data_IF_958038178688
#
_entry.id   IF_958038178688
#
_cell.length_a   1.000
_cell.length_b   1.000
_cell.length_c   1.000
_cell.angle_alpha   90.00
_cell.angle_beta   90.00
_cell.angle_gamma   90.00
#
_symmetry.space_group_name_H-M   'P 1'
#
loop_
_entity.id
_entity.type
_entity.pdbx_description
1 polymer ?
#
# COMPACT_ATOMS: atom_id res chain seq x y z
N UNK A 1 -27.39 13.18 22.21
CA UNK A 1 -26.55 11.68 22.18
C UNK A 1 -27.35 11.02 21.03
N UNK A 2 -27.11 11.30 20.08
CA UNK A 2 -26.80 10.43 18.92
C UNK A 2 -25.74 9.53 18.49
N UNK A 3 -26.16 8.10 18.87
CA UNK A 3 -25.83 7.60 18.55
C UNK A 3 -24.61 7.15 17.68
N UNK A 4 -23.19 6.86 18.26
CA UNK A 4 -22.23 6.92 17.27
C UNK A 4 -22.37 6.02 16.23
N UNK A 5 -22.63 6.05 15.29
CA UNK A 5 -22.59 4.72 13.92
C UNK A 5 -21.21 4.69 14.34
N UNK A 6 -20.77 2.76 14.51
CA UNK A 6 -19.77 2.22 14.76
C UNK A 6 -19.09 2.34 13.67
N UNK A 7 -17.90 3.39 13.19
CA UNK A 7 -17.54 3.68 11.98
C UNK A 7 -16.98 2.30 11.31
N UNK A 8 -17.60 2.22 10.08
CA UNK A 8 -17.57 1.09 9.44
C UNK A 8 -15.99 1.20 8.52
N UNK A 9 -15.25 0.73 9.63
CA UNK A 9 -13.54 0.00 9.02
C UNK A 9 -13.94 -1.13 7.76
N UNK A 10 -12.50 -0.97 6.75
CA UNK A 10 -12.35 -2.07 6.09
C UNK A 10 -12.98 -2.46 4.56
N UNK A 11 -12.06 -2.47 4.03
CA UNK A 11 -12.30 -2.41 2.47
C UNK A 11 -14.06 -3.62 2.26
N UNK A 12 -14.37 -4.14 2.57
CA UNK A 12 -15.39 -4.95 2.57
C UNK A 12 -16.86 -4.91 2.98
N UNK A 13 -16.55 -4.13 4.53
CA UNK A 13 -17.67 -3.41 5.42
C UNK A 13 -17.59 -1.97 4.66
N UNK A 14 -17.04 -1.05 3.95
CA UNK A 14 -16.88 0.05 3.37
C UNK A 14 -17.48 -0.43 2.24
N UNK A 15 -17.45 -1.12 1.57
CA UNK A 15 -17.75 -1.46 -0.14
C UNK A 15 -19.71 -1.99 0.54
N UNK A 16 -19.79 -3.05 1.14
CA UNK A 16 -21.31 -3.17 1.73
C UNK A 16 -22.19 -1.73 1.70
N UNK A 17 -21.38 -0.91 2.76
CA UNK A 17 -22.30 -0.25 3.42
C UNK A 17 -21.98 1.37 2.46
N UNK A 18 -20.93 1.45 1.56
CA UNK A 18 -20.89 2.88 0.38
C UNK A 18 -20.29 2.33 -0.90
N UNK A 19 -20.52 1.51 -1.23
CA UNK A 19 -20.06 0.64 -2.73
C UNK A 19 -19.85 1.49 -3.61
N UNK A 20 -20.29 3.17 -3.97
CA UNK A 20 -20.08 3.59 -5.21
C UNK A 20 -18.91 5.05 -4.93
N UNK A 21 -18.35 4.65 -3.39
CA UNK A 21 -17.48 5.59 -2.65
C UNK A 21 -16.10 5.34 -3.66
N UNK A 22 -15.41 6.54 -4.11
CA UNK A 22 -14.17 6.26 -4.23
C UNK A 22 -13.31 5.70 -3.91
N UNK A 23 -12.51 4.56 -3.80
CA UNK A 23 -11.09 3.88 -3.54
C UNK A 23 -9.84 4.15 -3.93
N UNK A 24 -9.90 3.91 -4.94
CA UNK A 24 -8.82 4.38 -6.34
C UNK A 24 -8.74 5.10 -7.21
N UNK A 25 -7.76 5.97 -7.51
CA UNK A 25 -7.82 6.38 -9.14
C UNK A 25 -6.53 5.71 -9.34
N UNK A 26 -6.76 5.48 -10.19
CA UNK A 26 -5.33 4.16 -10.95
C UNK A 26 -4.74 4.81 -11.70
N UNK A 27 -3.29 4.73 -12.17
CA UNK A 27 -2.45 4.82 -12.84
C UNK A 27 -2.65 5.77 -14.05
N UNK A 28 -3.81 5.02 -14.87
CA UNK A 28 -4.18 5.34 -15.84
C UNK A 28 -5.44 6.35 -15.88
N UNK A 29 -5.68 6.82 -14.66
CA UNK A 29 -6.78 7.94 -14.19
C UNK A 29 -7.99 7.16 -14.08
N UNK A 30 -8.20 6.07 -13.92
CA UNK A 30 -9.39 4.85 -14.35
C UNK A 30 -9.83 5.15 -12.90
N UNK A 31 -10.91 5.71 -12.19
CA UNK A 31 -11.80 5.69 -11.05
C UNK A 31 -11.94 4.22 -10.65
N UNK A 32 -11.76 4.24 -9.16
CA UNK A 32 -12.27 2.73 -9.11
C UNK A 32 -12.91 2.47 -7.53
N UNK A 33 -14.55 2.22 -7.65
CA UNK A 33 -14.98 2.18 -6.33
C UNK A 33 -14.38 1.08 -5.29
N UNK A 34 -15.18 1.15 -4.17
CA UNK A 34 -14.79 -0.03 -3.19
C UNK A 34 -15.87 -1.14 -3.53
N UNK A 35 -17.12 -0.71 -3.99
CA UNK A 35 -17.19 -2.20 -4.68
C UNK A 35 -16.29 -3.30 -5.81
N UNK A 36 -15.72 -2.24 -6.86
CA UNK A 36 -15.03 -2.76 -7.72
C UNK A 36 -13.37 -3.17 -7.16
N UNK A 37 -12.86 -2.76 -6.22
CA UNK A 37 -11.70 -3.33 -5.71
C UNK A 37 -12.07 -4.41 -4.91
N UNK A 38 -13.06 -4.75 -3.83
CA UNK A 38 -13.62 -5.46 -2.80
C UNK A 38 -13.96 -6.57 -4.02
N UNK A 39 -14.68 -6.52 -4.84
CA UNK A 39 -14.98 -7.76 -5.86
C UNK A 39 -14.17 -7.98 -6.41
N UNK A 40 -13.03 -7.67 -7.06
CA UNK A 40 -11.60 -7.77 -7.65
C UNK A 40 -10.89 -8.73 -6.80
N UNK A 41 -10.76 -8.30 -5.36
CA UNK A 41 -10.15 -8.43 -4.31
C UNK A 41 -10.71 -10.38 -3.44
N UNK A 42 -11.90 -10.19 -3.63
CA UNK A 42 -12.94 -11.66 -3.58
C UNK A 42 -12.60 -12.42 -4.80
N UNK A 43 -12.40 -11.97 -6.17
CA UNK A 43 -11.98 -12.67 -6.93
C UNK A 43 -11.00 -13.39 -6.84
N UNK A 44 -9.70 -13.12 -6.83
CA UNK A 44 -8.14 -13.73 -6.93
C UNK A 44 -7.95 -13.95 -5.17
N UNK A 45 -8.95 -13.65 -4.08
CA UNK A 45 -8.80 -15.20 -3.22
C UNK A 45 -9.85 -15.96 -3.27
N UNK A 46 -10.38 -16.14 -3.65
CA UNK A 46 -11.32 -17.29 -4.42
C UNK A 46 -10.67 -17.88 -5.97
N UNK A 47 -10.06 -17.47 -6.54
CA UNK A 47 -8.97 -18.37 -7.21
C UNK A 47 -8.29 -18.90 -6.71
N UNK A 48 -6.96 -18.44 -6.00
CA UNK A 48 -6.16 -18.60 -5.33
C UNK A 48 -6.74 -19.84 -4.35
N UNK A 49 -7.53 -19.67 -3.24
CA UNK A 49 -8.53 -20.72 -2.72
C UNK A 49 -8.90 -22.03 -3.50
N UNK A 50 -9.01 -21.55 -4.68
CA UNK A 50 -9.62 -22.89 -5.58
C UNK A 50 -8.13 -23.58 -6.24
N UNK A 51 -7.47 -23.18 -6.10
CA UNK A 51 -5.94 -23.71 -6.34
C UNK A 51 -5.37 -24.80 -5.71
N UNK A 52 -6.07 -24.29 -4.17
CA UNK A 52 -5.57 -25.17 -3.23
C UNK A 52 -4.78 -24.46 -2.31
N UNK A 53 -4.35 -23.24 -2.17
CA UNK A 53 -3.67 -22.24 -1.20
C UNK A 53 -4.64 -21.97 -0.03
N UNK A 54 -3.40 -22.41 1.17
CA UNK A 54 -4.09 -22.26 2.56
C UNK A 54 -3.17 -21.48 3.08
N UNK A 55 -4.03 -20.51 4.50
CA UNK A 55 -3.80 -19.87 5.31
C UNK A 55 -2.10 -20.23 5.41
N UNK A 56 -1.22 -19.53 5.44
CA UNK A 56 0.62 -19.54 5.65
C UNK A 56 1.29 -19.72 4.54
N UNK A 57 0.17 -19.83 3.41
CA UNK A 57 0.78 -20.47 1.87
C UNK A 57 1.58 -18.92 1.43
N UNK A 58 2.28 -19.28 0.75
CA UNK A 58 3.03 -17.26 -0.37
C UNK A 58 2.68 -17.25 -1.66
N UNK A 59 2.12 -16.38 -1.61
CA UNK A 59 2.09 -15.57 -3.36
C UNK A 59 3.18 -14.81 -3.22
N UNK A 60 3.87 -14.52 -4.39
CA UNK A 60 5.09 -13.61 -4.79
C UNK A 60 4.25 -13.19 -5.77
N UNK A 61 4.82 -11.72 -6.05
CA UNK A 61 3.98 -10.80 -6.76
C UNK A 61 5.26 -9.58 -7.43
N UNK A 62 5.43 -10.04 -8.96
CA UNK A 62 5.88 -9.12 -9.40
C UNK A 62 5.42 -8.25 -10.25
N UNK A 63 4.56 -7.03 -9.39
CA UNK A 63 3.59 -6.18 -10.52
C UNK A 63 4.12 -4.49 -10.29
N UNK A 64 3.67 -3.81 -10.72
CA UNK A 64 4.08 -2.34 -10.95
C UNK A 64 2.86 -1.76 -10.18
N UNK A 65 3.00 -0.45 -9.55
CA UNK A 65 1.95 0.30 -8.94
C UNK A 65 0.51 -0.05 -10.00
N UNK A 66 -0.44 -0.60 -9.38
CA UNK A 66 -1.76 -0.83 -9.85
C UNK A 66 -2.96 -1.11 -9.17
N UNK A 67 -3.96 -0.93 -9.77
CA UNK A 67 -5.26 -1.83 -8.89
C UNK A 67 -5.38 -3.36 -8.73
N UNK A 68 -4.61 -3.92 -9.65
CA UNK A 68 -4.20 -5.50 -9.81
C UNK A 68 -3.27 -5.68 -8.23
N UNK A 69 -2.27 -5.23 -8.23
CA UNK A 69 -1.55 -5.21 -6.84
C UNK A 69 -1.99 -4.96 -5.63
N UNK A 70 -2.97 -4.09 -5.75
CA UNK A 70 -3.56 -3.53 -4.33
C UNK A 70 -4.38 -4.31 -4.04
N UNK A 71 -5.54 -4.89 -5.25
CA UNK A 71 -6.38 -6.39 -5.07
C UNK A 71 -5.77 -7.52 -4.77
N UNK A 72 -4.62 -8.00 -5.19
CA UNK A 72 -4.13 -8.73 -4.59
C UNK A 72 -3.58 -9.06 -3.06
N UNK A 73 -2.97 -7.97 -2.87
CA UNK A 73 -2.83 -7.65 -1.08
C UNK A 73 -4.17 -7.82 -0.67
N UNK A 74 -4.99 -7.17 -0.69
CA UNK A 74 -6.11 -7.52 0.03
C UNK A 74 -6.66 -8.85 -0.18
N UNK A 75 -6.62 -9.70 -1.52
CA UNK A 75 -6.61 -10.83 -1.31
C UNK A 75 -6.14 -12.11 -0.37
N UNK A 76 -4.54 -11.58 -0.51
CA UNK A 76 -3.70 -12.26 0.59
C UNK A 76 -4.10 -12.05 1.85
N UNK A 77 -4.24 -10.67 1.99
CA UNK A 77 -4.19 -10.50 3.51
C UNK A 77 -6.09 -11.45 4.19
N UNK A 78 -7.13 -11.10 3.27
CA UNK A 78 -8.14 -12.12 3.44
C UNK A 78 -8.04 -13.54 3.49
N UNK A 79 -7.26 -14.34 2.93
CA UNK A 79 -7.29 -15.62 2.90
C UNK A 79 -5.87 -16.01 3.96
N UNK A 80 -5.23 -14.88 4.25
CA UNK A 80 -4.43 -15.42 5.62
C UNK A 80 -3.37 -15.89 4.90
N UNK A 81 -2.72 -15.53 2.95
CA UNK A 81 -1.38 -15.91 2.53
C UNK A 81 -0.44 -14.78 2.97
N UNK A 82 0.74 -15.37 2.58
CA UNK A 82 1.98 -14.40 3.11
C UNK A 82 1.92 -13.97 1.68
N UNK A 83 2.12 -12.40 1.49
CA UNK A 83 2.51 -11.74 0.38
C UNK A 83 3.93 -11.62 0.51
N UNK A 84 4.17 -11.82 -0.64
CA UNK A 84 5.63 -10.62 -1.20
C UNK A 84 5.54 -10.55 -2.11
N UNK A 85 6.07 -9.09 -2.26
CA UNK A 85 5.81 -8.01 -3.14
C UNK A 85 7.55 -7.94 -3.77
N UNK A 86 7.62 -8.52 -5.18
CA UNK A 86 9.19 -8.57 -5.27
C UNK A 86 9.63 -6.91 -5.92
N UNK A 87 10.88 -6.34 -5.10
CA UNK A 87 11.01 -5.23 -6.06
C UNK A 87 11.51 -5.43 -7.58
N UNK A 88 11.07 -4.70 -8.67
CA UNK A 88 11.19 -5.23 -9.73
C UNK A 88 12.74 -4.81 -10.27
N UNK A 89 13.33 -4.72 -10.18
CA UNK A 89 14.94 -3.76 -9.87
C UNK A 89 15.56 -5.31 -9.95
N UNK A 90 15.17 -6.38 -9.26
CA UNK A 90 16.18 -7.50 -8.65
C UNK A 90 16.44 -8.55 -9.88
N UNK A 91 17.22 -9.09 -10.19
CA UNK A 91 17.96 -9.84 -11.50
C UNK A 91 17.33 -10.97 -11.18
N UNK A 92 17.04 -11.88 -12.82
CA UNK A 92 16.30 -12.84 -12.70
C UNK A 92 16.84 -13.92 -11.28
N UNK A 93 18.57 -14.35 -10.91
CA UNK A 93 18.67 -15.21 -10.23
C UNK A 93 17.87 -14.64 -8.76
N UNK A 94 17.89 -13.35 -8.30
CA UNK A 94 17.81 -12.91 -7.28
C UNK A 94 15.73 -13.24 -6.75
N UNK A 95 15.05 -13.19 -7.95
CA UNK A 95 13.80 -13.67 -7.93
C UNK A 95 13.42 -15.02 -7.96
N UNK A 96 14.45 -15.73 -8.58
CA UNK A 96 14.27 -16.80 -8.80
C UNK A 96 14.78 -17.93 -7.13
N UNK A 97 16.01 -17.15 -6.42
CA UNK A 97 15.83 -17.42 -5.14
C UNK A 97 14.83 -16.73 -4.13
N UNK A 98 14.01 -15.84 -3.94
CA UNK A 98 12.88 -15.85 -3.29
C UNK A 98 11.97 -16.94 -3.68
N UNK A 99 11.56 -16.73 -4.85
CA UNK A 99 10.69 -17.82 -5.30
C UNK A 99 10.85 -19.29 -4.56
N UNK A 100 11.93 -19.63 -4.39
CA UNK A 100 12.46 -21.23 -3.91
C UNK A 100 12.34 -20.89 -1.96
N UNK A 101 13.29 -19.50 -1.52
CA UNK A 101 13.01 -19.44 -0.30
C UNK A 101 12.26 -19.25 0.64
N UNK A 102 11.18 -18.20 0.02
CA UNK A 102 9.38 -17.70 0.72
C UNK A 102 9.11 -19.38 0.01
N UNK A 103 8.81 -20.60 -0.51
CA UNK A 103 7.95 -21.86 -0.68
C UNK A 103 7.27 -21.34 -1.82
N UNK A 104 7.06 -20.12 -2.46
CA UNK A 104 6.27 -19.60 -3.18
C UNK A 104 5.33 -20.85 -3.94
N UNK A 105 3.72 -20.46 -3.47
CA UNK A 105 2.84 -21.38 -4.06
C UNK A 105 2.19 -20.40 -5.04
N UNK A 106 2.19 -19.56 -4.81
CA UNK A 106 1.86 -18.63 -6.24
C UNK A 106 2.80 -17.78 -6.65
N UNK A 107 3.08 -17.47 -7.89
CA UNK A 107 3.79 -15.83 -8.59
C UNK A 107 3.04 -15.39 -9.51
N UNK A 108 2.76 -13.84 -8.95
CA UNK A 108 1.94 -13.66 -10.07
C UNK A 108 2.81 -12.66 -10.35
N UNK A 109 2.87 -12.16 -12.12
CA UNK A 109 3.64 -10.87 -12.65
C UNK A 109 3.03 -10.04 -13.67
N UNK A 110 3.42 -9.00 -13.91
CA UNK A 110 2.84 -8.02 -14.42
C UNK A 110 3.52 -8.00 -16.13
N UNK A 111 2.78 -7.83 -16.91
CA UNK A 111 3.18 -7.84 -17.93
C UNK A 111 4.57 -7.06 -18.95
N UNK A 112 4.62 -5.97 -18.01
CA UNK A 112 6.29 -4.82 -17.75
C UNK A 112 7.50 -5.78 -17.48
N UNK A 113 7.12 -7.18 -16.91
CA UNK A 113 8.42 -7.78 -16.32
C UNK A 113 8.39 -9.33 -16.44
N UNK A 114 7.75 -9.32 -18.22
CA UNK A 114 7.22 -10.57 -18.88
C UNK A 114 9.02 -11.67 -18.73
N UNK A 115 9.71 -10.93 -19.32
CA UNK A 115 11.01 -11.85 -19.35
C UNK A 115 11.67 -12.61 -18.24
N UNK A 116 11.73 -11.10 -17.39
CA UNK A 116 12.59 -11.80 -15.70
C UNK A 116 11.50 -12.47 -14.98
N UNK A 117 10.10 -12.37 -14.85
CA UNK A 117 9.31 -13.48 -14.28
C UNK A 117 9.35 -15.01 -14.99
N UNK A 118 8.94 -14.88 -16.51
CA UNK A 118 9.58 -16.51 -16.88
C UNK A 118 10.73 -17.21 -16.58
N UNK A 119 11.76 -16.19 -17.20
CA UNK A 119 13.08 -17.12 -16.75
C UNK A 119 13.39 -17.08 -15.26
N UNK A 120 12.89 -16.12 -14.31
CA UNK A 120 13.11 -16.20 -12.94
C UNK A 120 12.07 -17.76 -12.37
N UNK A 121 11.23 -17.92 -13.06
CA UNK A 121 9.84 -18.75 -12.46
C UNK A 121 10.60 -20.16 -13.32
N UNK A 122 11.15 -20.20 -14.25
CA UNK A 122 12.00 -21.46 -15.09
C UNK A 122 13.14 -21.40 -14.08
N UNK A 123 14.16 -20.76 -13.83
CA UNK A 123 15.15 -21.18 -12.89
C UNK A 123 14.55 -21.88 -11.42
N UNK A 124 13.51 -21.42 -10.73
CA UNK A 124 12.56 -21.48 -9.47
C UNK A 124 12.24 -22.88 -9.76
N UNK A 125 12.03 -23.65 -11.16
CA UNK A 125 11.38 -25.06 -11.16
C UNK A 125 9.91 -24.35 -10.71
N UNK A 126 9.20 -23.70 -10.49
CA UNK A 126 7.87 -23.35 -10.39
C UNK A 126 7.10 -23.91 -11.31
N UNK A 127 6.05 -24.69 -11.06
CA UNK A 127 4.90 -24.94 -12.14
C UNK A 127 4.23 -24.14 -12.46
N UNK A 128 3.95 -24.55 -14.06
CA UNK A 128 3.12 -23.81 -14.89
C UNK A 128 1.64 -23.53 -13.98
N UNK A 129 1.38 -24.29 -13.74
CA UNK A 129 -0.07 -24.38 -12.91
C UNK A 129 -0.42 -22.86 -11.58
N UNK A 130 1.17 -22.78 -11.50
CA UNK A 130 0.89 -22.07 -10.15
C UNK A 130 1.98 -20.25 -10.97
N UNK A 131 1.66 -19.90 -12.08
CA UNK A 131 2.24 -18.79 -12.67
C UNK A 131 0.87 -18.33 -13.44
N UNK A 132 0.91 -16.88 -12.90
CA UNK A 132 0.12 -16.03 -13.24
C UNK A 132 0.20 -14.38 -13.92
N UNK A 133 -0.39 -13.79 -14.41
CA UNK A 133 -0.08 -13.11 -15.48
C UNK A 133 -1.28 -11.82 -15.51
N UNK A 134 -1.01 -10.57 -14.86
CA UNK A 134 -1.46 -9.27 -14.93
C UNK A 134 -1.07 -8.56 -16.46
N UNK A 135 -2.37 -9.08 -17.73
CA UNK A 135 -1.23 -9.00 -19.11
C UNK A 135 -1.09 -10.29 -19.43
N UNK A 136 -0.19 -10.48 -20.28
CA UNK A 136 -0.23 -11.89 -21.34
C UNK A 136 1.53 -11.67 -21.42
N UNK A 137 1.89 -13.25 -20.82
CA UNK A 137 3.14 -13.50 -20.54
C UNK A 137 2.99 -14.82 -20.82
N UNK A 138 3.92 -15.50 -21.90
CA UNK A 138 4.29 -17.09 -22.16
C UNK A 138 4.48 -17.71 -21.04
N UNK A 139 4.17 -18.95 -21.09
CA UNK A 139 3.57 -20.43 -19.26
C UNK A 139 3.35 -19.51 -18.22
N UNK A 140 2.40 -18.19 -18.74
CA UNK A 140 1.76 -17.96 -17.29
C UNK A 140 0.14 -17.81 -17.57
N UNK A 141 -0.97 -18.01 -16.72
CA UNK A 141 -2.11 -18.10 -16.57
C UNK A 141 -2.45 -16.55 -16.49
N UNK A 142 -3.66 -16.17 -16.97
CA UNK A 142 -4.19 -14.50 -16.96
C UNK A 142 -4.76 -14.81 -15.64
N UNK A 143 -4.68 -13.39 -14.62
CA UNK A 143 -5.50 -13.43 -13.29
C UNK A 143 -6.78 -13.28 -13.49
N UNK A 144 -7.29 -13.13 -14.57
CA UNK A 144 -8.37 -12.87 -14.46
C UNK A 144 -9.06 -14.67 -14.71
N UNK A 145 -8.25 -15.41 -15.09
CA UNK A 145 -8.33 -16.53 -14.54
C UNK A 145 -8.88 -16.87 -13.04
N UNK A 146 -8.35 -16.49 -12.50
CA UNK A 146 -8.12 -16.60 -10.95
C UNK A 146 -9.49 -16.26 -10.49
N UNK A 147 -9.83 -14.90 -10.88
CA UNK A 147 -11.49 -14.52 -10.91
C UNK A 147 -12.21 -14.92 -10.97
N UNK A 148 -12.20 -15.38 -12.66
CA UNK A 148 -13.46 -16.45 -12.97
C UNK A 148 -13.57 -17.58 -12.07
N UNK A 149 -12.09 -18.03 -11.67
CA UNK A 149 -12.57 -19.65 -10.96
C UNK A 149 -13.23 -19.25 -9.87
N UNK A 150 -13.14 -18.13 -8.83
CA UNK A 150 -13.18 -17.90 -7.60
C UNK A 150 -14.97 -17.34 -8.04
N UNK A 151 -15.21 -17.23 -8.73
CA UNK A 151 -17.08 -16.81 -9.21
C UNK A 151 -18.05 -18.31 -9.10
N UNK A 152 -17.17 -19.82 -9.65
CA UNK A 152 -17.54 -20.88 -9.69
C UNK A 152 -17.85 -21.68 -8.42
N UNK A 153 -17.20 -21.25 -7.34
CA UNK A 153 -17.46 -22.28 -5.77
C UNK A 153 -18.50 -21.66 -5.24
N UNK A 154 -19.82 -21.80 -5.55
CA UNK A 154 -20.91 -20.84 -4.52
C UNK A 154 -21.10 -21.02 -2.84
N UNK A 155 -20.76 -20.46 -2.49
CA UNK A 155 -21.38 -20.36 -0.74
C UNK A 155 -20.03 -20.10 0.07
N UNK A 156 -20.30 -19.45 1.28
CA UNK A 156 -19.63 -19.57 2.32
C UNK A 156 -18.08 -18.83 2.98
N UNK A 157 -18.87 -18.16 3.80
CA UNK A 157 -17.90 -17.01 4.64
C UNK A 157 -16.00 -16.89 4.29
N UNK A 158 -15.69 -16.04 4.29
CA UNK A 158 -14.28 -15.66 4.83
C UNK A 158 -14.02 -16.37 5.91
N UNK A 159 -13.13 -17.68 5.92
CA UNK A 159 -12.88 -18.64 7.04
C UNK A 159 -12.08 -17.65 7.78
N UNK A 160 -13.26 -17.74 9.29
CA UNK A 160 -12.74 -17.24 10.55
C UNK A 160 -11.71 -17.93 11.02
N UNK A 161 -10.61 -17.24 10.95
CA UNK A 161 -9.57 -18.24 12.01
C UNK A 161 -9.50 -17.56 12.96
N UNK A 162 -9.70 -18.54 14.25
CA UNK A 162 -9.72 -18.44 15.51
C UNK A 162 -7.98 -18.88 16.47
N UNK A 163 -6.88 -18.49 15.79
CA UNK A 163 -5.91 -18.30 16.37
C UNK A 163 -5.23 -16.77 16.53
N UNK A 164 -4.63 -16.88 17.72
CA UNK A 164 -3.84 -15.99 18.37
C UNK A 164 -3.37 -14.70 17.83
N UNK A 165 -3.69 -13.63 17.90
CA UNK A 165 -2.98 -12.16 17.40
C UNK A 165 -2.09 -12.05 18.39
N UNK A 166 -1.21 -12.35 18.17
CA UNK A 166 -0.15 -10.97 18.89
C UNK A 166 1.37 -10.96 17.84
N UNK A 167 1.53 -9.70 17.69
CA UNK A 167 2.91 -9.05 17.38
C UNK A 167 3.66 -9.85 16.19
N UNK A 168 3.45 -9.88 15.20
CA UNK A 168 4.31 -10.18 13.55
C UNK A 168 4.42 -8.98 12.52
N UNK A 169 5.59 -8.53 11.75
CA UNK A 169 5.61 -8.03 10.65
C UNK A 169 4.74 -8.03 9.55
N UNK A 170 4.21 -7.53 9.25
CA UNK A 170 3.00 -6.90 7.52
C UNK A 170 3.87 -8.08 6.87
N UNK A 171 2.53 -8.82 6.67
CA UNK A 171 2.79 -10.25 5.19
C UNK A 171 2.44 -11.67 6.27
N UNK A 172 2.31 -11.86 7.77
CA UNK A 172 2.27 -12.94 8.61
C UNK A 172 0.84 -13.28 8.61
N UNK A 173 0.22 -14.19 8.73
CA UNK A 173 -1.09 -15.14 8.53
C UNK A 173 -1.78 -14.24 10.19
N UNK A 174 -2.60 -13.02 10.47
CA UNK A 174 -2.85 -12.71 11.33
C UNK A 174 -4.14 -13.63 11.51
N UNK A 175 -5.06 -14.23 10.62
CA UNK A 175 -6.09 -14.83 11.08
C UNK A 175 -7.39 -14.23 11.40
N UNK A 176 -6.95 -13.10 11.78
CA UNK A 176 -8.04 -11.74 12.16
C UNK A 176 -9.29 -11.93 10.80
N UNK A 177 -10.22 -11.48 11.35
CA UNK A 177 -11.16 -10.40 10.29
C UNK A 177 -10.49 -9.45 9.52
N UNK A 178 -10.48 -9.60 8.23
CA UNK A 178 -9.53 -8.47 7.27
C UNK A 178 -10.27 -7.04 7.36
N UNK A 179 -11.73 -7.26 7.90
CA UNK A 179 -12.33 -5.58 8.16
C UNK A 179 -12.07 -5.09 9.10
N UNK A 180 -11.55 -6.04 10.43
CA UNK A 180 -11.02 -5.86 11.44
C UNK A 180 -10.08 -5.05 11.90
N UNK A 181 -9.93 -3.49 11.30
CA UNK A 181 -8.60 -3.09 11.43
C UNK A 181 -8.10 -2.70 13.07
N UNK A 182 -7.07 -3.41 12.93
CA UNK A 182 -6.37 -3.72 14.38
C UNK A 182 -6.47 -2.03 15.07
N UNK A 183 -6.77 -2.25 16.43
CA UNK A 183 -6.81 -0.93 17.10
C UNK A 183 -5.46 -0.36 17.31
N UNK A 184 -4.42 -1.26 17.38
CA UNK A 184 -2.73 -0.84 17.48
C UNK A 184 -2.77 0.26 15.83
N UNK A 185 -3.38 -0.14 14.57
CA UNK A 185 -3.23 0.27 13.18
C UNK A 185 -4.11 1.62 12.78
N UNK A 186 -5.40 1.46 13.89
CA UNK A 186 -5.75 3.09 13.92
C UNK A 186 -5.04 4.12 15.10
N UNK A 187 -4.63 3.39 16.03
CA UNK A 187 -3.79 4.16 16.84
C UNK A 187 -2.69 4.61 15.82
N UNK A 188 -1.65 3.76 15.65
CA UNK A 188 -0.46 4.96 15.11
C UNK A 188 -0.87 5.74 13.63
N UNK A 189 -1.83 4.92 13.00
CA UNK A 189 -2.16 6.13 11.89
C UNK A 189 -3.12 7.22 12.33
N UNK A 190 -3.58 7.16 13.48
CA UNK A 190 -4.11 8.26 13.97
C UNK A 190 -3.30 9.35 14.76
N UNK A 191 -2.07 8.95 14.69
CA UNK A 191 -0.61 10.08 15.20
C UNK A 191 -0.15 10.95 13.68
N UNK A 192 -0.58 9.76 12.57
CA UNK A 192 -0.75 10.92 11.37
C UNK A 192 -2.03 12.19 10.92
N UNK A 193 -3.08 11.79 11.95
CA UNK A 193 -4.14 12.34 11.53
C UNK A 193 -4.94 12.17 11.35
N UNK A 194 -4.98 10.62 10.69
CA UNK A 194 -5.90 9.24 9.27
C UNK A 194 -6.71 9.12 10.47
N UNK A 195 -7.69 10.38 10.79
CA UNK A 195 -9.05 9.66 11.26
C UNK A 195 -9.95 8.76 10.17
N UNK A 196 -10.49 8.11 10.88
CA UNK A 196 -11.79 7.14 9.90
C UNK A 196 -12.35 7.86 8.90
N UNK A 197 -13.07 7.37 7.68
CA UNK A 197 -13.68 7.93 6.63
C UNK A 197 -13.94 9.57 6.45
N UNK A 198 -12.76 10.40 7.18
CA UNK A 198 -12.62 11.77 6.95
C UNK A 198 -12.11 12.37 5.70
N UNK A 199 -11.93 13.23 5.46
CA UNK A 199 -11.93 13.86 3.38
C UNK A 199 -10.06 13.53 3.13
N UNK A 200 -9.86 12.84 3.66
CA UNK A 200 -8.22 12.59 3.35
C UNK A 200 -8.15 11.95 1.93
N UNK A 201 -7.35 12.51 1.23
CA UNK A 201 -7.03 11.78 -0.01
C UNK A 201 -5.08 11.55 -0.15
N UNK A 202 -4.63 10.22 -0.39
CA UNK A 202 -3.66 9.84 -0.36
C UNK A 202 -2.97 9.64 -1.68
N UNK A 203 -1.71 10.27 -1.77
CA UNK A 203 -0.91 9.99 -3.35
C UNK A 203 -0.27 9.23 -2.96
N UNK A 204 -0.24 7.47 -3.44
CA UNK A 204 0.60 6.65 -3.06
C UNK A 204 1.53 6.65 -4.70
N UNK A 205 2.75 7.31 -4.21
CA UNK A 205 3.63 7.50 -5.56
C UNK A 205 5.03 6.20 -5.34
N UNK A 206 5.29 5.98 -3.84
CA UNK A 206 6.52 4.96 -3.50
C UNK A 206 6.16 3.69 -4.35
N UNK A 207 7.13 2.79 -4.87
CA UNK A 207 6.64 1.14 -4.98
C UNK A 207 6.17 0.63 -4.39
N UNK A 208 4.95 -0.21 -4.83
CA UNK A 208 4.20 -1.01 -3.86
C UNK A 208 4.89 -2.57 -2.82
N UNK A 209 6.32 -2.67 -3.54
CA UNK A 209 6.93 -3.32 -3.13
C UNK A 209 8.06 -3.08 -1.93
N UNK A 210 7.67 -1.64 -1.61
CA UNK A 210 7.69 -1.85 0.02
C UNK A 210 7.34 -1.69 0.66
N UNK A 211 7.11 -2.30 1.80
CA UNK A 211 6.12 -2.90 2.85
C UNK A 211 5.33 -1.32 3.71
N UNK A 212 6.20 -0.55 3.44
CA UNK A 212 6.16 0.95 4.43
C UNK A 212 4.84 1.77 3.24
N UNK A 213 5.07 1.73 2.05
CA UNK A 213 4.47 2.43 1.24
C UNK A 213 3.11 1.73 0.78
N UNK A 214 2.74 -0.26 1.22
CA UNK A 214 1.90 -0.98 0.64
C UNK A 214 0.92 -0.47 1.96
N UNK A 215 1.41 -0.93 3.50
CA UNK A 215 0.54 -0.41 4.67
C UNK A 215 0.27 0.62 4.58
N UNK A 216 0.66 1.78 3.95
CA UNK A 216 0.07 3.21 4.42
C UNK A 216 -1.08 3.36 3.21
N UNK A 217 -1.12 2.79 1.96
CA UNK A 217 -2.26 2.08 1.36
C UNK A 217 -3.35 1.69 2.06
N UNK A 218 -2.62 0.41 2.24
CA UNK A 218 -3.52 -0.20 2.77
C UNK A 218 -4.92 0.28 3.98
N UNK A 219 -3.78 0.46 4.73
CA UNK A 219 -4.92 1.67 5.75
C UNK A 219 -5.65 2.72 5.40
N UNK A 220 -4.84 3.01 4.66
CA UNK A 220 -5.81 4.08 4.42
C UNK A 220 -7.11 3.91 3.50
N UNK A 221 -7.22 2.39 2.34
CA UNK A 221 -8.42 1.98 2.01
C UNK A 221 -9.32 1.48 3.01
N UNK A 222 -8.45 0.86 4.06
CA UNK A 222 -9.66 0.02 5.50
C UNK A 222 -10.15 1.64 6.32
N UNK A 223 -9.33 2.98 6.38
CA UNK A 223 -10.34 3.85 7.10
C UNK A 223 -10.92 4.45 6.08
N UNK A 224 -11.35 4.34 5.18
CA UNK A 224 -11.90 4.68 4.03
C UNK A 224 -12.15 5.98 2.92
N UNK A 225 -10.47 6.27 2.96
CA UNK A 225 -9.22 7.23 2.05
C UNK A 225 -9.59 7.10 0.97
N UNK A 226 -9.61 7.76 0.03
CA UNK A 226 -8.99 7.68 -1.54
C UNK A 226 -7.88 7.94 -1.39
N UNK A 227 -7.22 6.79 -2.79
CA UNK A 227 -5.83 6.60 -2.93
C UNK A 227 -5.72 6.83 -4.21
N UNK A 228 -5.16 8.19 -4.10
CA UNK A 228 -3.77 8.60 -6.07
C UNK A 228 -2.82 7.50 -6.13
N UNK A 229 -3.13 6.79 -7.16
CA UNK A 229 -2.01 5.64 -7.76
C UNK A 229 -1.20 6.15 -8.80
N UNK A 230 0.49 6.56 -8.57
CA UNK A 230 1.01 6.53 -9.43
C UNK A 230 1.62 5.24 -9.67
N UNK A 231 2.11 5.16 -11.79
CA UNK A 231 3.33 4.05 -11.89
C UNK A 231 4.37 3.82 -11.34
N UNK A 232 4.66 5.59 -11.47
CA UNK A 232 6.45 5.80 -10.76
C UNK A 232 5.99 7.31 -10.35
N UNK A 233 7.24 7.63 -9.62
CA UNK A 233 7.67 8.99 -8.97
C UNK A 233 7.87 10.10 -9.64
N UNK A 234 7.19 11.44 -10.09
CA UNK A 234 8.05 11.99 -10.80
C UNK A 234 7.70 13.36 -10.30
N UNK A 235 8.81 14.04 -10.10
CA UNK A 235 8.59 15.65 -8.83
C UNK A 235 7.30 16.31 -9.48
N UNK A 236 7.60 16.58 -10.61
CA UNK A 236 5.77 17.54 -11.33
C UNK A 236 4.90 16.81 -11.42
N UNK A 237 4.81 15.88 -11.83
CA UNK A 237 3.51 14.79 -11.47
C UNK A 237 2.82 15.10 -10.20
N UNK A 238 3.77 14.70 -9.40
CA UNK A 238 3.36 14.65 -8.17
C UNK A 238 2.80 16.50 -7.64
N UNK A 239 3.63 17.24 -7.79
CA UNK A 239 2.72 18.74 -7.71
C UNK A 239 1.15 19.04 -8.24
N UNK A 240 0.96 18.10 -9.81
CA UNK A 240 -0.41 18.69 -10.49
C UNK A 240 -1.04 17.66 -9.77
N UNK A 241 -0.92 16.27 -9.29
CA UNK A 241 -1.53 15.69 -8.83
C UNK A 241 -2.11 15.96 -7.19
N UNK A 242 -1.32 16.27 -6.77
CA UNK A 242 -1.49 16.96 -5.22
C UNK A 242 -3.12 18.02 -5.47
N UNK A 243 -2.49 19.00 -6.27
CA UNK A 243 -3.77 20.24 -7.12
C UNK A 243 -4.79 19.47 -7.34
N UNK A 244 -4.58 18.37 -8.70
CA UNK A 244 -5.75 18.24 -8.70
C UNK A 244 -6.73 17.35 -8.25
N UNK A 245 -6.04 16.28 -7.11
CA UNK A 245 -7.10 15.68 -6.34
C UNK A 245 -7.08 16.00 -5.05
N UNK A 246 -6.75 17.56 -4.93
CA UNK A 246 -6.47 17.81 -3.68
C UNK A 246 -6.31 17.18 -2.38
N UNK A 247 -4.79 16.70 -2.40
CA UNK A 247 -4.23 15.67 -1.98
C UNK A 247 -3.95 16.19 -0.27
N UNK A 248 -4.23 15.24 0.56
CA UNK A 248 -3.95 15.70 1.79
C UNK A 248 -3.00 14.69 2.67
N UNK A 249 -2.75 13.52 2.17
CA UNK A 249 -1.63 12.83 3.33
C UNK A 249 -0.85 11.97 1.96
N UNK A 250 0.86 11.94 1.86
CA UNK A 250 1.39 11.23 1.03
C UNK A 250 2.53 10.46 2.06
N UNK A 251 3.69 9.87 1.52
CA UNK A 251 4.57 9.05 1.91
C UNK A 251 5.74 9.66 0.96
N UNK A 252 6.87 9.97 1.45
CA UNK A 252 7.81 10.50 0.57
C UNK A 252 9.17 9.94 1.40
N UNK A 253 10.23 9.63 0.95
CA UNK A 253 11.75 9.30 1.11
C UNK A 253 12.38 11.13 0.92
N UNK A 254 13.25 11.05 1.14
CA UNK A 254 13.94 12.27 1.69
C UNK A 254 14.80 12.28 0.02
N UNK A 255 14.91 11.54 -0.76
CA UNK A 255 15.58 11.61 -1.96
C UNK A 255 14.81 12.35 -2.44
N UNK A 256 13.13 12.57 -2.33
CA UNK A 256 12.09 13.12 -3.36
C UNK A 256 12.24 14.50 -2.95
N UNK A 257 12.41 14.92 -1.84
CA UNK A 257 12.38 16.57 -1.47
C UNK A 257 13.82 17.03 -2.45
N UNK A 258 14.88 16.47 -2.57
CA UNK A 258 16.03 16.67 -3.01
C UNK A 258 15.58 17.04 -5.16
N UNK A 259 14.68 16.25 -5.45
CA UNK A 259 14.26 16.11 -6.41
C UNK A 259 13.24 17.13 -6.72
N UNK A 260 12.24 17.26 -5.86
CA UNK A 260 11.18 18.34 -5.80
C UNK A 260 11.99 19.85 -5.85
N UNK A 261 13.14 19.97 -4.69
CA UNK A 261 13.99 21.55 -4.68
C UNK A 261 14.57 21.97 -6.12
N UNK A 262 15.21 20.59 -7.03
CA UNK A 262 15.91 20.89 -8.09
C UNK A 262 14.59 21.24 -9.17
N UNK A 263 13.48 21.44 -9.23
CA UNK A 263 13.21 22.12 -10.16
C UNK A 263 12.97 23.17 -10.49
N UNK A 264 12.62 23.56 -11.85
CA UNK A 264 12.70 24.96 -11.33
C UNK A 264 11.26 25.68 -11.04
N UNK A 265 11.41 26.71 -11.00
CA UNK A 265 10.35 27.96 -10.00
C UNK A 265 9.46 27.99 -11.00
N UNK A 266 9.47 28.23 -12.03
CA UNK A 266 8.48 27.94 -12.89
C UNK A 266 7.11 26.76 -12.70
N UNK A 267 7.80 25.77 -12.85
CA UNK A 267 7.35 24.21 -12.01
C UNK A 267 6.65 24.26 -10.64
N UNK A 268 7.52 24.66 -9.69
CA UNK A 268 7.36 24.39 -8.10
C UNK A 268 6.33 25.56 -7.60
N UNK A 269 5.98 26.26 -8.14
CA UNK A 269 5.00 27.30 -7.81
C UNK A 269 3.55 27.16 -8.53
N UNK A 270 3.86 26.55 -9.68
CA UNK A 270 2.35 26.63 -10.56
C UNK A 270 0.89 26.03 -9.97
N UNK A 271 1.24 25.08 -8.81
CA UNK A 271 0.09 24.21 -8.11
C UNK A 271 -0.47 24.67 -6.96
N UNK A 272 -1.43 24.54 -6.74
CA UNK A 272 -1.87 24.87 -5.20
C UNK A 272 -1.98 23.64 -4.35
N UNK A 273 -0.92 23.67 -3.34
CA UNK A 273 -0.22 23.21 -2.23
C UNK A 273 -1.39 22.64 -1.15
N UNK A 274 -2.01 23.81 -0.64
CA UNK A 274 -2.80 24.02 0.06
C UNK A 274 -3.60 23.09 0.77
N UNK A 275 -4.01 22.13 0.13
CA UNK A 275 -4.53 20.67 0.33
C UNK A 275 -3.72 19.69 1.58
N UNK A 276 -2.57 19.96 1.29
CA UNK A 276 -1.36 18.83 1.94
C UNK A 276 -1.87 19.14 3.63
N UNK A 277 -1.75 18.21 4.31
CA UNK A 277 -2.27 17.90 5.95
C UNK A 277 -0.86 17.28 6.35
N UNK A 278 -0.59 16.53 5.77
CA UNK A 278 0.49 14.87 6.21
C UNK A 278 1.49 14.88 5.34
N UNK A 279 2.64 14.77 5.57
CA UNK A 279 3.96 14.41 4.78
C UNK A 279 4.70 13.20 5.51
N UNK A 280 4.15 11.99 5.71
CA UNK A 280 5.11 11.36 6.74
C UNK A 280 6.36 10.75 5.19
N UNK A 281 7.47 11.03 6.16
CA UNK A 281 8.79 10.37 5.47
C UNK A 281 9.65 9.66 6.23
N UNK A 282 10.59 9.58 5.68
CA UNK A 282 11.49 7.91 6.36
C UNK A 282 11.72 6.60 5.61
N UNK A 283 12.17 5.34 5.68
CA UNK A 283 12.88 4.96 7.30
C UNK A 283 14.30 5.92 7.08
N UNK A 284 14.73 6.80 6.19
CA UNK A 284 16.46 7.27 6.09
C UNK A 284 16.36 8.63 6.73
N UNK A 285 17.41 9.15 7.66
CA UNK A 285 17.45 10.41 8.12
C UNK A 285 17.19 11.20 6.96
N UNK A 286 16.53 12.62 7.55
CA UNK A 286 16.67 13.70 6.54
C UNK A 286 17.66 14.72 7.17
N UNK A 287 18.25 15.27 6.12
CA UNK A 287 19.22 16.63 7.14
C UNK A 287 18.64 17.70 7.32
N UNK A 288 18.64 18.63 8.27
CA UNK A 288 17.74 19.28 8.69
C UNK A 288 17.26 20.25 7.63
N UNK A 289 19.04 20.88 6.94
CA UNK A 289 18.55 21.76 6.23
C UNK A 289 17.91 21.65 5.41
N UNK A 290 17.93 20.66 4.55
CA UNK A 290 16.74 19.82 3.37
C UNK A 290 15.20 19.87 3.78
N UNK A 291 15.62 19.24 5.49
CA UNK A 291 13.82 19.58 5.93
C UNK A 291 13.01 20.99 6.06
N UNK A 292 13.79 21.84 6.38
CA UNK A 292 13.91 23.35 6.47
C UNK A 292 13.38 24.21 4.85
N UNK A 293 13.89 23.67 4.28
CA UNK A 293 13.62 23.96 2.96
C UNK A 293 12.56 23.76 2.10
N UNK A 294 12.28 22.32 2.46
CA UNK A 294 10.70 22.14 2.17
C UNK A 294 9.93 22.41 3.08
N UNK A 295 9.74 23.00 4.28
CA UNK A 295 8.64 23.17 5.28
C UNK A 295 8.83 24.75 4.96
N UNK A 296 10.20 25.50 4.36
CA UNK A 296 9.65 26.81 4.18
C UNK A 296 9.19 27.07 2.51
N UNK A 297 8.50 25.91 1.61
CA UNK A 297 8.19 25.41 0.76
C UNK A 297 6.93 25.39 1.11
N UNK A 298 6.32 24.01 1.81
CA UNK A 298 4.83 23.07 1.35
C UNK A 298 4.69 23.57 3.03
N UNK A 299 5.10 24.38 4.04
CA UNK A 299 4.40 24.68 5.33
C UNK A 299 4.91 23.21 6.15
N UNK A 300 3.88 23.52 7.40
CA UNK A 300 4.76 22.42 8.19
C UNK A 300 3.85 21.33 8.77
N UNK A 301 4.14 20.73 7.03
CA UNK A 301 2.79 18.91 7.07
C UNK A 301 4.14 18.24 7.18
N UNK A 302 5.20 18.37 7.27
CA UNK A 302 6.35 16.91 7.28
C UNK A 302 6.21 16.10 8.74
N UNK A 303 6.41 14.70 8.33
CA UNK A 303 6.32 14.12 9.82
C UNK A 303 7.27 13.17 9.56
N UNK A 304 8.52 13.20 10.31
CA UNK A 304 9.28 12.33 10.81
C UNK A 304 9.20 10.57 11.28
N UNK A 305 8.83 9.77 10.27
CA UNK A 305 8.61 8.54 11.03
C UNK A 305 9.52 7.43 10.63
N UNK A 306 10.35 6.76 11.54
CA UNK A 306 11.50 5.93 11.39
C UNK A 306 10.72 4.41 12.31
N UNK A 307 10.30 3.61 12.11
CA UNK A 307 10.59 2.55 13.14
C UNK A 307 11.76 1.77 12.91
N UNK A 308 12.33 1.52 14.10
CA UNK A 308 13.32 0.40 14.21
C UNK A 308 12.70 -0.63 13.90
N UNK A 309 13.41 -1.65 12.51
CA UNK A 309 12.90 -2.99 12.81
C UNK A 309 13.56 -4.19 13.75
N UNK A 310 14.47 -3.80 14.48
CA UNK A 310 14.59 -4.55 15.83
C UNK A 310 14.44 -3.71 16.95
N UNK A 311 13.53 -4.65 17.51
CA UNK A 311 13.04 -4.05 19.17
C UNK A 311 11.73 -4.22 19.29
N UNK A 312 10.46 -4.52 18.68
CA UNK A 312 9.36 -4.75 18.62
C UNK A 312 8.41 -3.26 18.87
N UNK A 313 7.43 -3.37 18.81
CA UNK A 313 6.28 -2.49 18.34
C UNK A 313 6.55 -0.85 18.65
N UNK A 314 7.52 -0.32 19.72
CA UNK A 314 7.66 0.78 20.47
C UNK A 314 9.23 1.13 20.42
N UNK A 315 9.83 0.59 20.56
CA UNK A 315 11.41 0.74 20.68
C UNK A 315 12.13 1.39 19.52
N UNK A 316 12.60 1.84 19.39
CA UNK A 316 13.21 2.70 18.58
C UNK A 316 12.30 3.39 17.26
N UNK A 317 11.40 4.09 17.49
CA UNK A 317 10.02 4.97 16.82
C UNK A 317 10.69 6.45 17.40
N UNK A 318 11.13 7.15 16.02
CA UNK A 318 10.97 8.33 16.29
C UNK A 318 10.09 9.46 14.97
N UNK A 319 8.83 9.83 15.69
CA UNK A 319 7.89 10.42 15.18
C UNK A 319 8.31 11.96 15.60
N UNK A 320 8.78 12.87 15.03
CA UNK A 320 8.50 14.05 15.10
C UNK A 320 7.71 14.57 13.95
N UNK A 321 7.60 15.86 14.66
CA UNK A 321 6.27 16.37 13.81
C UNK A 321 6.41 17.73 14.04
N UNK A 322 6.60 18.58 12.36
CA UNK A 322 7.35 19.62 12.17
C UNK A 322 6.69 20.62 12.63
N UNK A 323 4.90 20.65 12.56
CA UNK A 323 4.35 21.78 13.55
C UNK A 323 4.41 21.59 14.88
N UNK A 324 4.88 21.09 15.53
CA UNK A 324 5.57 20.72 16.99
C UNK A 324 6.85 21.31 17.21
N UNK A 325 7.28 21.11 16.52
CA UNK A 325 8.92 21.56 16.79
C UNK A 325 8.71 23.60 16.89
N UNK A 326 7.89 24.26 16.29
CA UNK A 326 7.82 25.91 16.24
C UNK A 326 7.13 26.08 17.56
N UNK A 327 6.49 25.05 18.43
CA UNK A 327 5.97 25.45 19.43
C UNK A 327 6.91 25.33 20.54
N UNK A 328 7.91 25.01 20.54
CA UNK A 328 8.80 24.56 21.20
C UNK A 328 10.05 25.52 21.27
N UNK A 329 10.31 26.12 20.44
CA UNK A 329 11.13 27.14 20.26
C UNK A 329 11.12 28.53 21.26
N UNK A 330 9.53 28.41 21.72
CA UNK A 330 9.26 29.73 22.44
C UNK A 330 9.51 29.37 24.13
N UNK A 331 10.72 28.08 24.20
CA UNK A 331 10.66 27.30 25.95
C UNK A 331 11.55 27.96 26.17
N UNK A 332 12.89 28.24 24.90
CA UNK A 332 14.12 28.27 25.76
C UNK A 332 14.49 29.92 25.64
N UNK A 333 14.37 30.12 27.06
CA UNK A 333 14.94 31.56 27.78
C UNK A 333 16.73 31.73 27.12
N UNK A 334 16.77 33.05 26.72
CA UNK A 334 18.61 33.08 26.05
C UNK A 334 19.22 33.45 27.33
#
# INVERSE_FOLDING_TARGET
MTQESAEVLGLWNIAAAQPGRMALIAPTGREVSYRELAALADRYAGGLRALGLRPGDAVVCLLPNGVEAVAVAFAAQRSGLYLVMLDWHRTVPEIAHVLVDSEATAFIAGRRFAESARLAADAAGLPVTARFSVGEIDGFKSVSWLAAAGIRRPGNAAPHYDGPAAGRPVGSPTGACPDAVAPHTTGLFGLFGLAPHSAHVHLAGLPLYRTEALDFLMVSVQLGHQVVLTDAWDSAETLRLIERHRVTHSRLDTTHFDRLLALPDAIRFRHDLSSLRRIVYGPEPCPPELEQRMIAWWGPVFTDYRSATEGGPIAGVVLDDAADRDRHSDLIPG
#
